data_IF_297344669045
#
_entry.id   IF_297344669045
#
_cell.length_a   1.000
_cell.length_b   1.000
_cell.length_c   1.000
_cell.angle_alpha   90.00
_cell.angle_beta   90.00
_cell.angle_gamma   90.00
#
_symmetry.space_group_name_H-M   'P 1'
#
loop_
_entity.id
_entity.type
_entity.pdbx_description
1 polymer ?
#
# COMPACT_ATOMS: atom_id res chain seq x y z
N UNK A 1 -27.34 25.08 2.22
CA UNK A 1 -27.08 25.53 3.70
C UNK A 1 -25.95 24.75 4.28
N UNK A 2 -25.08 25.46 4.85
CA UNK A 2 -23.99 25.10 5.25
C UNK A 2 -23.73 24.11 6.24
N UNK A 3 -23.50 22.67 6.32
CA UNK A 3 -23.34 21.64 7.40
C UNK A 3 -23.01 22.02 8.40
N UNK A 4 -22.55 21.74 9.71
CA UNK A 4 -22.41 21.59 10.95
C UNK A 4 -21.11 20.58 11.22
N UNK A 5 -19.65 21.03 11.73
CA UNK A 5 -18.83 19.89 12.10
C UNK A 5 -19.56 18.58 12.63
N UNK A 6 -20.88 18.78 13.49
CA UNK A 6 -21.70 17.75 13.96
C UNK A 6 -21.98 17.03 12.99
N UNK A 7 -22.44 17.28 12.05
CA UNK A 7 -23.10 16.65 10.91
C UNK A 7 -22.47 15.83 10.16
N UNK A 8 -21.27 17.03 9.60
CA UNK A 8 -20.04 16.06 9.07
C UNK A 8 -19.79 14.76 9.68
N UNK A 9 -19.05 15.01 11.16
CA UNK A 9 -18.96 13.86 11.44
C UNK A 9 -19.81 13.01 11.71
N UNK A 10 -21.15 13.10 11.36
CA UNK A 10 -22.46 11.90 11.88
C UNK A 10 -22.71 11.35 10.59
N UNK A 11 -22.53 12.38 9.35
CA UNK A 11 -22.11 11.45 7.69
C UNK A 11 -21.13 10.53 8.05
N UNK A 12 -19.91 10.86 8.68
CA UNK A 12 -18.38 10.19 8.29
C UNK A 12 -18.71 8.83 9.30
N UNK A 13 -19.30 8.96 10.51
CA UNK A 13 -19.62 7.91 11.59
C UNK A 13 -20.76 6.61 10.67
N UNK A 14 -21.21 6.55 9.96
CA UNK A 14 -22.36 6.43 9.21
C UNK A 14 -21.72 5.61 8.06
N UNK A 15 -20.61 6.28 7.54
CA UNK A 15 -20.05 5.68 6.39
C UNK A 15 -18.95 4.41 6.80
N UNK A 16 -18.59 5.26 7.92
CA UNK A 16 -17.45 3.71 8.83
C UNK A 16 -18.55 2.65 9.21
N UNK A 17 -19.75 3.10 9.33
CA UNK A 17 -20.26 1.84 9.85
C UNK A 17 -21.38 1.19 8.67
N UNK A 18 -21.05 1.67 7.81
CA UNK A 18 -21.41 0.82 6.49
C UNK A 18 -20.65 0.09 5.64
N UNK A 19 -19.35 -0.02 5.91
CA UNK A 19 -18.20 -0.54 6.00
C UNK A 19 -16.99 0.14 5.08
N UNK A 20 -17.09 1.50 4.96
CA UNK A 20 -16.28 2.30 4.49
C UNK A 20 -15.05 2.28 5.39
N UNK A 21 -13.68 1.39 5.56
CA UNK A 21 -12.96 1.41 6.05
C UNK A 21 -12.19 2.01 6.58
N UNK A 22 -11.59 2.36 5.00
CA UNK A 22 -10.17 3.35 4.27
C UNK A 22 -10.39 4.62 5.29
N UNK A 23 -9.64 5.57 5.96
CA UNK A 23 -9.81 7.23 6.21
C UNK A 23 -9.97 7.72 5.25
N UNK A 24 -8.55 7.76 3.98
CA UNK A 24 -8.61 8.61 3.05
C UNK A 24 -10.07 8.77 2.55
N UNK A 25 -10.81 7.24 1.77
CA UNK A 25 -12.31 7.60 1.20
C UNK A 25 -13.49 7.77 1.77
N UNK A 26 -13.13 7.57 2.78
CA UNK A 26 -14.45 8.10 3.65
C UNK A 26 -14.47 9.64 3.60
N UNK A 27 -13.14 10.14 4.00
CA UNK A 27 -13.06 11.65 3.87
C UNK A 27 -13.76 11.74 2.68
N UNK A 28 -13.28 11.77 1.39
CA UNK A 28 -13.75 11.66 0.07
C UNK A 28 -15.27 11.70 0.12
N UNK A 29 -15.77 10.46 0.41
CA UNK A 29 -16.72 9.98 0.33
C UNK A 29 -17.74 11.27 1.44
N UNK A 30 -17.15 11.75 2.27
CA UNK A 30 -17.86 12.28 3.42
C UNK A 30 -18.18 13.75 2.58
N UNK A 31 -17.26 14.25 2.48
CA UNK A 31 -17.41 15.62 1.62
C UNK A 31 -18.38 15.46 0.09
N UNK A 32 -18.39 14.49 -0.19
CA UNK A 32 -19.27 14.41 -1.52
C UNK A 32 -20.88 14.45 -1.10
N UNK A 33 -21.21 13.57 0.30
CA UNK A 33 -22.60 13.48 0.59
C UNK A 33 -22.88 14.55 1.25
N UNK A 34 -22.04 14.94 1.96
CA UNK A 34 -21.89 16.89 2.67
C UNK A 34 -22.53 17.53 1.66
N UNK A 35 -21.50 18.00 0.14
CA UNK A 35 -22.01 18.49 -0.22
C UNK A 35 -22.88 18.58 -1.12
N UNK A 36 -23.61 17.51 -1.47
CA UNK A 36 -25.06 17.28 -1.97
C UNK A 36 -26.30 17.58 -0.74
N UNK A 37 -25.87 17.30 0.13
CA UNK A 37 -26.87 17.76 1.56
C UNK A 37 -26.87 19.20 1.66
N UNK A 38 -25.78 19.82 1.37
CA UNK A 38 -25.93 21.14 1.70
C UNK A 38 -26.68 22.42 0.98
N UNK A 39 -27.10 21.48 -0.69
CA UNK A 39 -27.58 22.18 -1.80
C UNK A 39 -29.39 21.88 -1.70
N UNK A 40 -29.43 21.00 -0.74
CA UNK A 40 -30.90 20.59 -0.75
C UNK A 40 -31.76 21.55 0.71
N UNK A 41 -32.58 21.99 1.00
CA UNK A 41 -33.46 22.88 2.01
C UNK A 41 -34.28 21.74 2.57
N UNK A 42 -34.32 22.08 3.83
CA UNK A 42 -35.04 21.77 5.01
C UNK A 42 -33.99 20.81 5.86
N UNK A 43 -34.73 19.87 6.90
CA UNK A 43 -34.17 19.49 8.17
C UNK A 43 -32.87 18.48 7.21
N UNK A 44 -31.40 18.25 8.02
CA UNK A 44 -30.56 17.84 7.61
C UNK A 44 -31.28 16.37 8.18
N UNK A 45 -31.25 15.72 8.79
CA UNK A 45 -31.35 14.21 8.91
C UNK A 45 -32.59 13.37 8.28
N UNK A 46 -33.74 14.19 7.78
CA UNK A 46 -34.75 14.23 7.03
C UNK A 46 -33.76 13.88 5.71
N UNK A 47 -33.17 14.47 4.85
CA UNK A 47 -32.81 15.03 3.56
C UNK A 47 -31.37 13.92 3.59
N UNK A 48 -30.50 13.87 4.57
CA UNK A 48 -29.63 12.09 4.81
C UNK A 48 -30.21 11.17 4.67
N UNK A 49 -31.31 10.94 5.62
CA UNK A 49 -31.78 9.78 5.08
C UNK A 49 -32.19 9.14 3.33
N UNK A 50 -33.46 10.31 3.14
CA UNK A 50 -33.68 10.28 1.89
C UNK A 50 -32.49 9.76 1.31
N UNK A 51 -31.74 11.23 1.10
CA UNK A 51 -30.42 10.98 0.10
C UNK A 51 -29.28 9.14 0.15
N UNK A 52 -29.47 8.64 1.49
CA UNK A 52 -28.90 7.35 1.78
C UNK A 52 -30.04 6.34 1.26
N UNK A 53 -30.67 6.59 0.99
CA UNK A 53 -32.27 5.48 0.69
C UNK A 53 -31.84 5.44 -0.79
N UNK A 54 -31.90 6.20 -1.55
CA UNK A 54 -31.40 6.77 -3.24
C UNK A 54 -29.78 6.22 -3.41
N UNK A 55 -29.08 6.62 -2.75
CA UNK A 55 -27.41 6.64 -3.53
C UNK A 55 -26.64 5.49 -2.54
N UNK A 56 -27.16 4.84 -1.88
CA UNK A 56 -26.12 4.10 -0.88
C UNK A 56 -25.64 2.81 -1.75
N UNK A 57 -25.72 2.31 -2.09
CA UNK A 57 -25.56 1.59 -2.90
C UNK A 57 -24.38 1.90 -3.91
N UNK A 58 -24.66 2.95 -4.73
CA UNK A 58 -23.80 3.62 -5.56
C UNK A 58 -22.64 4.27 -5.17
N UNK A 59 -22.76 4.46 -3.83
CA UNK A 59 -21.68 4.91 -2.30
C UNK A 59 -20.77 3.96 -2.06
N UNK A 60 -21.23 2.82 -1.80
CA UNK A 60 -20.43 1.53 -1.55
C UNK A 60 -20.18 0.96 -2.66
N UNK A 61 -20.19 1.28 -3.92
CA UNK A 61 -19.89 0.33 -5.35
C UNK A 61 -18.69 1.68 -5.56
N UNK A 62 -18.50 3.35 -5.46
CA UNK A 62 -17.20 3.99 -5.69
C UNK A 62 -16.56 3.47 -4.37
N UNK A 63 -16.86 3.35 -3.67
CA UNK A 63 -15.63 2.62 -2.37
C UNK A 63 -14.73 1.23 -3.18
N UNK A 64 -14.92 0.83 -3.76
CA UNK A 64 -14.11 -0.73 -4.56
C UNK A 64 -13.52 0.50 -5.60
N UNK A 65 -14.07 1.27 -6.42
CA UNK A 65 -13.61 1.72 -7.74
C UNK A 65 -11.83 2.69 -7.01
N UNK A 66 -12.39 3.61 -5.33
CA UNK A 66 -11.54 4.73 -5.18
C UNK A 66 -10.50 3.53 -4.69
N UNK A 67 -11.15 3.05 -3.89
CA UNK A 67 -9.74 1.64 -3.68
C UNK A 67 -9.04 1.17 -4.66
N UNK A 68 -9.42 0.80 -6.04
CA UNK A 68 -8.96 0.98 -6.95
C UNK A 68 -7.87 1.59 -7.33
N UNK A 69 -8.26 2.62 -7.45
CA UNK A 69 -7.77 3.65 -8.14
C UNK A 69 -6.70 4.23 -7.20
N UNK A 70 -6.65 3.85 -5.89
CA UNK A 70 -5.39 4.07 -4.84
C UNK A 70 -4.93 3.10 -5.20
N UNK A 71 -5.29 1.86 -5.23
CA UNK A 71 -4.11 1.11 -5.42
C UNK A 71 -3.27 1.32 -6.47
N UNK A 72 -3.77 1.63 -8.06
CA UNK A 72 -3.34 1.74 -9.10
C UNK A 72 -2.03 2.63 -8.93
N UNK A 73 -2.85 3.91 -8.39
CA UNK A 73 -1.65 4.86 -7.97
C UNK A 73 -0.32 4.79 -6.95
N UNK A 74 -0.63 3.77 -5.99
CA UNK A 74 0.58 3.38 -4.98
C UNK A 74 1.12 2.28 -5.73
N UNK A 75 0.94 1.37 -6.84
CA UNK A 75 1.60 0.71 -7.45
C UNK A 75 2.79 1.56 -8.71
N UNK A 76 1.87 2.15 -9.32
CA UNK A 76 2.83 3.47 -10.13
C UNK A 76 4.20 4.03 -9.41
N UNK A 77 3.43 4.49 -7.97
CA UNK A 77 4.74 5.58 -7.17
C UNK A 77 5.37 4.48 -6.78
N UNK A 78 5.47 3.18 -6.55
CA UNK A 78 6.66 1.87 -6.03
C UNK A 78 7.30 1.80 -7.24
N UNK A 79 6.70 1.24 -8.17
CA UNK A 79 7.86 1.19 -9.22
C UNK A 79 8.46 2.59 -10.23
N UNK A 80 7.78 3.53 -9.68
CA UNK A 80 8.98 4.65 -10.00
C UNK A 80 10.08 5.09 -9.24
N UNK A 81 9.46 4.67 -8.12
CA UNK A 81 10.53 4.58 -6.77
C UNK A 81 11.83 3.66 -7.34
N UNK A 82 11.19 2.53 -7.83
CA UNK A 82 12.65 1.51 -8.24
C UNK A 82 13.06 2.19 -9.29
N UNK A 83 13.30 2.95 -10.34
CA UNK A 83 13.95 3.19 -11.64
C UNK A 83 14.15 4.58 -11.27
N UNK A 84 13.92 5.37 -10.03
CA UNK A 84 14.52 6.58 -9.56
C UNK A 84 16.05 6.84 -9.25
N UNK A 85 16.75 7.28 -9.40
CA UNK A 85 18.26 7.24 -9.07
C UNK A 85 18.54 7.00 -7.76
N UNK A 86 18.02 6.91 -6.87
CA UNK A 86 17.81 6.59 -5.35
C UNK A 86 17.93 4.92 -5.38
N UNK A 87 16.97 4.59 -6.24
CA UNK A 87 16.44 3.12 -6.78
C UNK A 87 17.56 2.24 -7.40
N UNK A 88 18.19 3.10 -8.23
CA UNK A 88 19.25 2.26 -9.29
C UNK A 88 20.21 2.60 -8.03
N UNK A 89 20.94 3.30 -7.40
CA UNK A 89 22.14 3.53 -6.66
C UNK A 89 21.73 2.11 -5.61
N UNK A 90 20.80 2.34 -4.78
CA UNK A 90 20.45 0.64 -4.20
C UNK A 90 21.02 -0.39 -4.31
N UNK A 91 20.10 -0.49 -5.69
CA UNK A 91 19.96 -1.65 -6.67
C UNK A 91 21.52 -2.27 -7.19
N UNK A 92 22.63 -0.89 -7.78
CA UNK A 92 23.97 -1.00 -7.61
C UNK A 92 24.96 -1.40 -6.55
N UNK A 93 24.35 -0.83 -5.03
CA UNK A 93 25.29 -1.36 -4.74
C UNK A 93 24.99 -2.31 -3.81
N UNK A 94 23.97 -3.32 -3.82
CA UNK A 94 23.61 -4.45 -3.48
C UNK A 94 24.11 -5.47 -4.04
N UNK A 95 24.22 -5.18 -5.54
CA UNK A 95 24.36 -5.99 -6.54
C UNK A 95 26.14 -6.27 -6.58
N UNK A 96 26.68 -4.89 -6.57
CA UNK A 96 28.37 -4.94 -5.58
C UNK A 96 28.81 -5.67 -4.96
N UNK A 97 27.71 -5.28 -4.10
CA UNK A 97 27.80 -6.64 -2.40
C UNK A 97 27.83 -7.47 -2.86
N UNK A 98 26.77 -8.05 -3.55
CA UNK A 98 26.60 -9.69 -3.92
C UNK A 98 28.01 -10.10 -4.60
N UNK A 99 28.57 -9.18 -5.99
CA UNK A 99 29.86 -9.76 -6.62
C UNK A 99 30.89 -9.96 -5.81
N UNK A 100 30.80 -8.86 -4.78
CA UNK A 100 32.63 -8.75 -3.99
C UNK A 100 32.26 -10.16 -2.85
N UNK A 101 31.02 -10.25 -2.65
CA UNK A 101 30.88 -11.61 -1.81
C UNK A 101 31.09 -12.87 -1.53
N UNK A 102 30.86 -13.03 -3.62
CA UNK A 102 31.13 -14.49 -4.52
C UNK A 102 32.11 -14.20 -4.58
N UNK A 103 33.13 -13.16 -4.63
CA UNK A 103 34.81 -13.13 -5.19
C UNK A 103 35.39 -13.93 -4.05
N UNK A 104 34.96 -13.22 -2.71
CA UNK A 104 35.82 -13.21 -1.66
C UNK A 104 35.50 -14.74 -0.36
N UNK A 105 33.94 -14.92 -0.36
CA UNK A 105 33.58 -15.79 0.11
C UNK A 105 32.16 -16.64 -0.22
N UNK A 106 32.88 -17.35 -1.57
CA UNK A 106 31.86 -18.36 -2.13
C UNK A 106 30.58 -18.99 -1.33
N UNK A 107 30.83 -19.86 -0.76
CA UNK A 107 30.16 -20.56 0.12
C UNK A 107 29.05 -19.92 0.88
N UNK A 108 29.95 -18.60 2.00
CA UNK A 108 28.58 -18.10 2.39
C UNK A 108 27.90 -17.24 1.40
N UNK A 109 28.12 -16.54 0.25
CA UNK A 109 27.53 -15.91 -0.62
C UNK A 109 26.08 -16.96 -1.05
N UNK A 110 26.58 -18.07 -1.55
CA UNK A 110 25.26 -19.02 -1.74
C UNK A 110 24.59 -18.86 -0.40
N UNK A 111 25.14 -19.19 0.84
CA UNK A 111 24.12 -19.42 1.85
C UNK A 111 23.30 -18.36 1.72
N UNK A 112 23.40 -17.61 2.05
CA UNK A 112 23.25 -15.98 1.93
C UNK A 112 22.09 -15.97 1.05
N UNK A 113 22.18 -16.05 -0.23
CA UNK A 113 21.47 -16.09 -1.20
C UNK A 113 19.97 -17.14 -0.85
N UNK A 114 20.34 -17.92 -0.12
CA UNK A 114 19.37 -18.73 -0.09
C UNK A 114 18.24 -18.25 0.89
N UNK A 115 18.94 -18.40 2.15
CA UNK A 115 18.45 -17.82 3.12
C UNK A 115 17.41 -15.99 3.16
N UNK A 116 17.93 -15.38 2.61
CA UNK A 116 17.70 -13.78 2.79
C UNK A 116 16.24 -13.55 2.05
N UNK A 117 15.77 -14.25 0.91
CA UNK A 117 14.48 -13.87 0.37
C UNK A 117 13.36 -15.06 1.39
N UNK A 118 13.62 -15.99 2.09
CA UNK A 118 12.62 -16.38 3.27
C UNK A 118 12.56 -15.58 4.11
N UNK A 119 13.77 -14.81 4.86
CA UNK A 119 13.91 -13.70 6.13
C UNK A 119 13.03 -12.75 5.61
N UNK A 120 13.32 -12.23 4.49
CA UNK A 120 12.58 -10.89 3.89
C UNK A 120 10.90 -11.27 3.96
N UNK A 121 10.63 -12.82 3.35
CA UNK A 121 9.03 -12.68 3.53
C UNK A 121 8.42 -12.66 5.04
N UNK A 122 9.44 -13.30 5.79
CA UNK A 122 8.30 -13.44 6.75
C UNK A 122 8.50 -12.13 7.63
N UNK A 123 9.89 -11.32 7.52
CA UNK A 123 9.75 -9.63 8.00
C UNK A 123 8.75 -9.27 7.21
N UNK A 124 8.12 -9.28 6.00
CA UNK A 124 7.36 -8.28 5.30
C UNK A 124 6.01 -9.03 5.97
N UNK A 125 5.88 -10.34 6.32
CA UNK A 125 4.39 -10.79 6.85
C UNK A 125 3.99 -10.41 8.10
N UNK A 126 5.20 -10.41 9.10
CA UNK A 126 5.04 -9.34 10.37
C UNK A 126 4.73 -8.32 10.03
N UNK A 127 5.09 -7.46 9.15
CA UNK A 127 5.02 -6.31 9.02
C UNK A 127 2.77 -6.09 8.72
N UNK A 128 2.55 -6.86 7.63
CA UNK A 128 0.99 -6.75 7.77
C UNK A 128 0.77 -7.32 8.57
N UNK A 129 0.97 -8.59 8.90
CA UNK A 129 0.02 -8.45 10.30
C UNK A 129 -0.11 -7.41 11.56
N UNK A 130 1.41 -7.44 11.54
CA UNK A 130 1.49 -6.19 12.86
C UNK A 130 0.57 -4.78 11.80
N UNK A 131 0.56 -4.13 11.08
CA UNK A 131 -0.07 -3.12 10.32
C UNK A 131 -2.04 -3.19 10.60
N UNK A 132 -2.28 -4.61 10.21
CA UNK A 132 -3.64 -5.16 9.72
C UNK A 132 -3.99 -5.22 11.52
N UNK A 133 -3.44 -5.59 12.50
CA UNK A 133 -3.94 -6.14 13.59
C UNK A 133 -3.60 -4.91 14.79
N UNK A 134 -2.94 -4.05 15.01
CA UNK A 134 -2.45 -3.36 15.82
C UNK A 134 -2.84 -1.87 15.46
N UNK A 135 -2.99 -1.37 13.71
CA UNK A 135 -3.12 -0.26 13.55
C UNK A 135 -4.45 0.17 12.62
N UNK A 136 -5.69 -0.81 13.33
CA UNK A 136 -6.99 -0.84 13.14
C UNK A 136 -7.44 0.32 12.85
N UNK A 137 -7.20 1.87 13.38
CA UNK A 137 -7.50 2.91 13.82
C UNK A 137 -7.49 3.72 12.71
N UNK A 138 -6.58 4.07 11.80
CA UNK A 138 -6.38 4.34 10.74
C UNK A 138 -5.35 3.80 9.48
N UNK A 139 -6.55 3.23 8.71
CA UNK A 139 -6.32 2.50 7.54
C UNK A 139 -6.16 3.70 6.22
N UNK A 140 -4.93 3.62 5.79
CA UNK A 140 -5.37 4.73 4.70
C UNK A 140 -5.07 3.85 2.94
N UNK A 141 -5.88 3.93 2.37
CA UNK A 141 -6.00 3.15 1.03
C UNK A 141 -4.85 2.70 0.24
N UNK A 142 -4.19 3.46 0.33
CA UNK A 142 -2.79 3.78 -0.80
C UNK A 142 -1.67 2.63 -0.44
N UNK A 143 -1.53 3.43 1.06
CA UNK A 143 -0.34 2.50 2.15
C UNK A 143 -1.03 0.51 2.25
N UNK A 144 -2.28 1.08 2.43
CA UNK A 144 -2.43 -1.15 2.78
C UNK A 144 -2.22 -1.36 1.42
N UNK A 145 -2.94 -1.02 0.06
CA UNK A 145 -2.85 -1.40 -1.16
C UNK A 145 -1.57 -1.66 -1.66
N UNK A 146 -0.32 -0.73 -1.43
CA UNK A 146 1.17 -0.99 -1.85
C UNK A 146 1.50 -2.28 -1.04
N UNK A 147 1.29 -2.10 0.39
CA UNK A 147 1.99 -3.01 0.85
C UNK A 147 1.83 -4.77 0.84
N UNK A 148 0.09 -4.38 0.52
CA UNK A 148 -0.49 -5.75 -0.05
C UNK A 148 -0.02 -6.03 -1.26
N UNK A 149 0.10 -5.73 -2.68
CA UNK A 149 0.69 -5.84 -3.70
C UNK A 149 2.37 -6.14 -3.69
N UNK A 150 3.03 -5.34 -3.22
CA UNK A 150 4.51 -5.43 -3.20
C UNK A 150 4.19 -6.98 -2.27
N UNK A 151 3.53 -7.50 -1.57
CA UNK A 151 4.17 -8.90 -0.59
C UNK A 151 3.49 -9.74 -1.71
N UNK A 152 2.68 -9.98 -2.43
CA UNK A 152 1.89 -10.64 -3.44
C UNK A 152 3.28 -10.56 -4.25
N UNK A 153 3.79 -9.55 -5.10
CA UNK A 153 4.73 -9.77 -6.64
C UNK A 153 5.90 -11.00 -5.75
N UNK A 154 6.69 -10.01 -4.59
CA UNK A 154 7.10 -10.79 -3.34
C UNK A 154 7.39 -12.16 -3.34
N UNK A 155 6.48 -12.81 -3.24
CA UNK A 155 5.68 -13.74 -2.70
C UNK A 155 5.55 -14.75 -4.07
N UNK A 156 4.87 -14.33 -5.28
CA UNK A 156 4.92 -14.91 -5.98
C UNK A 156 6.94 -15.12 -6.73
N UNK A 157 7.19 -14.27 -6.71
CA UNK A 157 8.58 -13.83 -7.19
C UNK A 157 9.64 -15.30 -6.50
N UNK A 158 9.56 -15.12 -5.53
CA UNK A 158 10.33 -16.26 -4.27
C UNK A 158 9.59 -17.62 -4.42
N UNK A 159 8.46 -17.74 -4.23
CA UNK A 159 7.50 -19.02 -4.08
C UNK A 159 7.90 -20.01 -5.58
N UNK A 160 7.15 -18.92 -6.37
CA UNK A 160 6.84 -19.75 -8.06
C UNK A 160 8.43 -19.96 -8.71
N UNK A 161 9.25 -19.22 -8.72
CA UNK A 161 10.12 -18.72 -10.07
C UNK A 161 11.25 -19.50 -9.35
N UNK A 162 11.41 -19.79 -7.96
CA UNK A 162 12.21 -20.81 -7.46
C UNK A 162 13.76 -20.46 -8.18
N UNK A 163 14.31 -19.92 -8.47
CA UNK A 163 15.52 -19.21 -9.17
C UNK A 163 16.84 -20.71 -9.51
N UNK A 164 17.31 -21.09 -7.99
CA UNK A 164 18.15 -21.98 -7.90
C UNK A 164 18.03 -23.33 -8.82
N UNK A 165 16.40 -23.49 -9.29
CA UNK A 165 16.13 -24.67 -9.75
C UNK A 165 15.97 -24.65 -10.93
N UNK A 166 16.39 -23.14 -11.98
CA UNK A 166 16.34 -22.99 -13.38
C UNK A 166 17.89 -22.35 -13.69
N UNK A 167 18.03 -21.35 -12.75
CA UNK A 167 19.52 -20.86 -13.48
C UNK A 167 20.57 -21.62 -12.33
N UNK A 168 21.52 -21.70 -13.38
CA UNK A 168 23.06 -22.91 -12.72
C UNK A 168 24.12 -21.34 -12.80
N UNK A 169 23.67 -20.20 -13.48
CA UNK A 169 24.41 -19.30 -13.90
C UNK A 169 24.30 -17.79 -12.23
N UNK A 170 25.94 -17.95 -11.58
CA UNK A 170 25.94 -17.45 -10.44
C UNK A 170 25.33 -15.88 -10.70
N UNK A 171 26.29 -15.10 -11.69
CA UNK A 171 25.73 -13.77 -11.99
C UNK A 171 24.06 -13.60 -12.19
N UNK A 172 23.34 -14.28 -12.95
CA UNK A 172 21.96 -14.15 -12.97
C UNK A 172 21.29 -14.13 -11.73
N UNK A 173 22.12 -15.35 -10.75
CA UNK A 173 21.33 -15.43 -9.54
C UNK A 173 21.84 -14.17 -8.39
N UNK A 174 22.58 -13.58 -8.75
CA UNK A 174 23.15 -12.33 -7.86
C UNK A 174 22.18 -11.15 -8.11
N UNK A 175 21.84 -11.33 -9.58
CA UNK A 175 20.69 -10.11 -9.95
C UNK A 175 19.63 -10.04 -9.77
N UNK A 176 18.90 -11.52 -9.75
CA UNK A 176 17.63 -11.74 -9.21
C UNK A 176 18.03 -11.78 -7.78
N UNK A 177 18.60 -11.76 -7.12
CA UNK A 177 18.26 -11.40 -5.27
C UNK A 177 18.46 -9.81 -5.21
N UNK A 178 19.74 -9.25 -6.28
CA UNK A 178 19.53 -7.81 -6.23
C UNK A 178 18.40 -7.51 -6.26
N UNK A 179 17.63 -7.46 -7.57
CA UNK A 179 16.49 -6.83 -7.73
C UNK A 179 15.14 -7.34 -6.35
N UNK A 180 15.32 -8.65 -5.91
CA UNK A 180 14.07 -8.93 -5.28
C UNK A 180 14.49 -7.82 -3.82
N UNK A 181 15.84 -7.67 -3.12
CA UNK A 181 15.94 -6.75 -1.89
C UNK A 181 15.98 -5.51 -2.25
N UNK A 182 16.58 -4.74 -4.00
CA UNK A 182 16.03 -3.67 -3.71
C UNK A 182 14.60 -3.21 -3.83
N UNK A 183 13.79 -4.44 -4.53
CA UNK A 183 12.23 -4.09 -4.37
C UNK A 183 11.70 -3.47 -3.37
N UNK A 184 12.18 -5.06 -2.44
CA UNK A 184 11.11 -4.88 -0.76
C UNK A 184 12.02 -3.37 0.36
N UNK A 185 13.20 -2.86 -0.13
CA UNK A 185 13.69 -1.75 0.86
C UNK A 185 12.88 -1.18 -0.08
N UNK A 186 12.62 -0.49 -1.72
CA UNK A 186 11.85 1.02 -1.93
C UNK A 186 10.17 0.58 -1.78
N UNK A 187 10.02 -0.70 -1.49
CA UNK A 187 8.52 -1.19 -0.67
C UNK A 187 7.84 -0.36 0.19
N UNK A 188 9.31 -0.46 1.12
CA UNK A 188 9.05 0.12 2.60
C UNK A 188 9.46 1.74 2.45
N UNK A 189 10.11 2.03 1.78
CA UNK A 189 10.62 3.85 1.22
C UNK A 189 9.10 4.33 1.01
N UNK A 190 8.33 3.16 -0.05
CA UNK A 190 7.37 4.10 -0.70
C UNK A 190 6.37 3.88 0.80
N UNK A 191 5.80 2.46 1.39
CA UNK A 191 5.20 2.69 2.22
C UNK A 191 5.11 4.35 3.26
N UNK A 192 6.59 4.42 3.57
CA UNK A 192 6.83 5.67 4.65
C UNK A 192 6.01 6.88 4.08
N UNK A 193 6.88 7.11 2.68
CA UNK A 193 6.23 7.94 1.82
C UNK A 193 4.68 8.75 1.77
N UNK A 194 4.30 7.52 1.48
CA UNK A 194 2.44 7.33 1.33
C UNK A 194 1.49 7.42 2.69
N UNK A 195 2.79 6.97 3.39
CA UNK A 195 1.76 7.60 5.16
C UNK A 195 2.06 9.02 5.50
N UNK A 196 3.39 8.90 5.58
CA UNK A 196 3.50 10.44 5.66
C UNK A 196 2.99 11.76 4.69
N UNK A 197 2.57 11.72 3.44
CA UNK A 197 1.98 11.83 2.48
C UNK A 197 0.01 12.14 3.10
N UNK A 198 -0.25 11.33 3.26
CA UNK A 198 -1.83 10.89 3.83
C UNK A 198 -2.09 11.45 5.18
N UNK A 199 -0.80 11.64 5.93
CA UNK A 199 -0.63 12.00 7.31
C UNK A 199 -0.69 13.63 7.53
N UNK A 200 -0.63 14.23 6.46
CA UNK A 200 -0.17 15.63 6.26
C UNK A 200 -1.30 16.04 5.53
N UNK A 201 -2.15 15.41 5.37
CA UNK A 201 -3.10 15.34 3.97
C UNK A 201 -4.60 15.47 4.92
N UNK A 202 -4.49 14.68 5.74
CA UNK A 202 -5.83 13.99 6.04
C UNK A 202 -5.83 14.50 8.58
N UNK A 203 -4.54 14.59 8.50
CA UNK A 203 -4.32 14.75 10.32
C UNK A 203 -3.75 16.81 10.37
N UNK A 204 -3.73 16.69 9.76
CA UNK A 204 -2.86 18.02 9.66
C UNK A 204 -4.49 19.01 9.22
#
# INVERSE_FOLDING_TARGET
>A
MKLTEQQIAFINNYLKNSGVEYVDIRYEMTDHVATALEDMEGDFYNNFTQYMLEHKKQLLESNKEFGRTARNKAVKYLFTNMVSRPGIIVFGAIFSLFCFLSAYMEYEAKYIMEILPNVIIIIMGVNVFYSNLLNRKKLWSGTDKALGTANFILYFLIMFIKPHRFISNEPILMLYHSVIITFTGMAFITYWQLKKKYKLQYDG
#
